data_IF_588435645685
#
_entry.id   IF_588435645685
#
_cell.length_a   1.000
_cell.length_b   1.000
_cell.length_c   1.000
_cell.angle_alpha   90.00
_cell.angle_beta   90.00
_cell.angle_gamma   90.00
#
_symmetry.space_group_name_H-M   'P 1'
#
loop_
_entity.id
_entity.type
_entity.pdbx_description
1 polymer ?
#
# COMPACT_ATOMS: atom_id res chain seq x y z
N UNK A 1 7.45 -39.79 78.33
CA UNK A 1 6.24 -38.57 78.00
C UNK A 1 6.72 -37.51 77.42
N UNK A 2 7.79 -36.70 78.65
CA UNK A 2 8.09 -35.50 77.74
C UNK A 2 8.67 -34.85 76.19
N UNK A 3 9.54 -36.18 75.76
CA UNK A 3 9.67 -36.04 74.46
C UNK A 3 8.74 -36.05 73.32
N UNK A 4 7.75 -36.79 73.85
CA UNK A 4 6.61 -36.82 73.04
C UNK A 4 6.10 -35.25 72.35
N UNK A 5 5.26 -34.53 73.71
CA UNK A 5 4.79 -33.18 73.42
C UNK A 5 6.22 -32.00 73.23
N UNK A 6 7.60 -32.37 73.38
CA UNK A 6 8.46 -31.47 72.46
C UNK A 6 8.66 -31.64 71.03
N UNK A 7 8.23 -32.71 70.34
CA UNK A 7 8.04 -33.21 69.33
C UNK A 7 6.91 -32.42 68.47
N UNK A 8 6.09 -32.71 69.05
CA UNK A 8 4.73 -31.69 68.55
C UNK A 8 4.72 -29.65 68.81
N UNK A 9 5.06 -29.79 69.80
CA UNK A 9 5.04 -28.29 69.67
C UNK A 9 6.33 -27.72 69.02
N UNK A 10 7.40 -28.84 68.59
CA UNK A 10 8.68 -28.29 67.26
C UNK A 10 8.25 -28.32 66.44
N UNK A 11 7.08 -29.35 65.75
CA UNK A 11 6.58 -29.37 64.55
C UNK A 11 5.50 -28.30 64.32
N UNK A 12 4.48 -27.98 65.31
CA UNK A 12 3.55 -26.97 64.96
C UNK A 12 4.47 -25.75 64.78
N UNK A 13 5.46 -25.21 65.65
CA UNK A 13 6.28 -24.06 65.74
C UNK A 13 7.09 -24.58 64.32
N UNK A 14 7.22 -24.78 63.63
CA UNK A 14 7.60 -25.08 62.15
C UNK A 14 6.82 -24.55 61.45
N UNK A 15 6.02 -25.72 61.32
CA UNK A 15 4.67 -25.66 60.63
C UNK A 15 4.22 -24.22 60.09
N UNK A 16 3.92 -23.65 61.68
CA UNK A 16 3.54 -22.02 61.74
C UNK A 16 4.42 -21.34 61.18
N UNK A 17 5.62 -21.79 61.13
CA UNK A 17 6.78 -20.43 60.22
C UNK A 17 6.53 -21.02 58.73
N UNK A 18 6.59 -22.15 58.18
CA UNK A 18 6.49 -22.27 56.85
C UNK A 18 5.22 -21.65 56.39
N UNK A 19 4.20 -21.39 56.83
CA UNK A 19 3.19 -21.01 56.44
C UNK A 19 2.78 -19.45 56.56
N UNK A 20 3.47 -18.80 57.97
CA UNK A 20 3.65 -17.38 57.44
C UNK A 20 4.86 -17.20 56.38
N UNK A 21 5.99 -17.89 56.40
CA UNK A 21 6.96 -17.74 55.35
C UNK A 21 6.26 -17.63 53.70
N UNK A 22 5.16 -18.45 53.67
CA UNK A 22 4.45 -18.86 52.52
C UNK A 22 3.98 -17.81 52.46
N UNK A 23 2.67 -17.30 53.28
CA UNK A 23 2.33 -15.84 53.04
C UNK A 23 2.95 -14.41 52.69
N UNK A 24 3.65 -14.38 53.46
CA UNK A 24 4.66 -13.37 53.45
C UNK A 24 5.69 -13.62 51.70
N UNK A 25 5.87 -14.39 51.65
CA UNK A 25 6.27 -14.40 49.94
C UNK A 25 5.28 -14.22 48.98
N UNK A 26 4.03 -14.77 49.07
CA UNK A 26 2.62 -14.87 47.92
C UNK A 26 2.55 -12.75 48.06
N UNK A 27 2.52 -12.14 49.39
CA UNK A 27 2.11 -10.40 49.77
C UNK A 27 3.51 -9.73 48.76
N UNK A 28 5.08 -10.53 49.00
CA UNK A 28 6.13 -9.73 48.29
C UNK A 28 5.95 -10.48 46.72
N UNK A 29 5.38 -11.10 46.48
CA UNK A 29 5.20 -11.88 45.13
C UNK A 29 4.35 -10.46 44.54
N UNK A 30 2.73 -10.75 44.92
CA UNK A 30 1.70 -9.76 44.21
C UNK A 30 2.37 -7.83 44.46
N UNK A 31 3.18 -7.74 45.63
CA UNK A 31 3.51 -6.21 45.29
C UNK A 31 4.43 -6.69 44.48
N UNK A 32 5.38 -7.03 44.12
CA UNK A 32 6.44 -6.99 42.64
C UNK A 32 5.80 -7.34 41.60
N UNK A 33 4.85 -7.89 41.03
CA UNK A 33 3.98 -8.04 40.07
C UNK A 33 2.73 -7.18 39.63
N UNK A 34 2.77 -6.09 41.00
CA UNK A 34 1.72 -5.17 40.59
C UNK A 34 2.32 -3.74 40.51
N UNK A 35 3.37 -3.50 41.56
CA UNK A 35 4.04 -2.29 41.64
C UNK A 35 5.19 -2.09 40.66
N UNK A 36 6.20 -2.78 40.55
CA UNK A 36 7.61 -2.91 39.91
C UNK A 36 7.20 -3.47 38.08
N UNK A 37 6.36 -4.21 38.10
CA UNK A 37 6.08 -4.40 36.56
C UNK A 37 4.66 -3.71 36.60
N UNK A 38 4.68 -2.44 36.77
CA UNK A 38 4.15 -1.65 35.92
C UNK A 38 3.94 -2.20 34.80
N UNK A 39 2.60 -2.35 34.30
CA UNK A 39 2.15 -2.84 32.89
C UNK A 39 2.30 -1.48 32.69
N UNK A 40 2.84 -1.43 31.30
CA UNK A 40 2.49 0.09 30.66
C UNK A 40 0.96 0.01 30.00
N UNK A 41 0.63 1.11 30.70
CA UNK A 41 -0.56 1.65 29.98
C UNK A 41 -0.66 1.83 28.28
N UNK A 42 -1.35 0.53 27.78
CA UNK A 42 -1.22 0.57 26.29
C UNK A 42 -2.24 1.60 25.57
N UNK A 43 -1.69 3.19 25.42
CA UNK A 43 -2.84 3.83 24.93
C UNK A 43 -3.46 3.48 23.73
N UNK A 44 -4.42 2.21 24.00
CA UNK A 44 -4.96 1.72 22.65
C UNK A 44 -5.60 3.08 21.44
N UNK A 45 -5.98 4.41 21.80
CA UNK A 45 -6.35 5.58 21.16
C UNK A 45 -5.28 5.71 19.65
N UNK A 46 -3.81 5.88 20.20
CA UNK A 46 -3.28 6.05 19.33
C UNK A 46 -2.85 4.76 18.46
N UNK A 47 -2.90 3.24 18.92
CA UNK A 47 -3.22 2.89 17.83
C UNK A 47 -3.93 2.45 17.09
N UNK A 48 -5.38 2.91 17.33
CA UNK A 48 -6.60 2.74 17.09
C UNK A 48 -6.82 3.81 15.85
N UNK A 49 -6.42 4.97 16.00
CA UNK A 49 -6.03 6.16 15.33
C UNK A 49 -5.41 5.71 14.12
N UNK A 50 -4.46 5.20 14.08
CA UNK A 50 -3.21 4.90 12.70
C UNK A 50 -3.96 4.09 12.20
N UNK A 51 -4.64 2.74 12.72
CA UNK A 51 -5.72 1.60 11.81
C UNK A 51 -6.70 2.56 11.11
N UNK A 52 -7.52 3.65 11.44
CA UNK A 52 -8.17 3.84 11.01
C UNK A 52 -7.46 5.12 9.77
N UNK A 53 -6.73 5.71 10.15
CA UNK A 53 -6.25 6.12 9.22
C UNK A 53 -5.24 5.67 7.97
N UNK A 54 -4.87 4.69 8.60
CA UNK A 54 -4.29 3.36 7.29
C UNK A 54 -5.48 2.59 6.61
N UNK A 55 -6.45 2.31 6.84
CA UNK A 55 -7.92 1.80 6.47
C UNK A 55 -8.30 2.84 5.52
N UNK A 56 -8.88 4.36 5.97
CA UNK A 56 -9.08 5.15 4.93
C UNK A 56 -7.61 4.97 3.40
N UNK A 57 -6.40 5.00 3.76
CA UNK A 57 -5.45 5.35 2.98
C UNK A 57 -5.87 4.01 2.16
N UNK A 58 -6.16 3.16 2.50
CA UNK A 58 -6.55 1.59 1.71
C UNK A 58 -7.76 1.98 0.64
N UNK A 59 -8.58 2.22 1.28
CA UNK A 59 -10.05 2.59 0.70
C UNK A 59 -9.71 4.05 -0.62
N UNK A 60 -8.90 4.69 -0.31
CA UNK A 60 -8.16 5.83 -1.29
C UNK A 60 -7.38 4.99 -2.78
N UNK A 61 -6.56 4.04 -1.95
CA UNK A 61 -5.60 3.64 -2.97
C UNK A 61 -6.50 2.39 -3.81
N UNK A 62 -7.75 1.77 -3.57
CA UNK A 62 -8.86 1.15 -3.97
C UNK A 62 -9.58 1.62 -5.11
N UNK A 63 -9.62 2.91 -4.24
CA UNK A 63 -10.63 3.97 -5.84
C UNK A 63 -9.88 4.08 -6.66
N UNK A 64 -8.24 4.55 -6.14
CA UNK A 64 -7.25 5.07 -7.81
C UNK A 64 -6.94 3.93 -8.64
N UNK A 65 -6.86 2.64 -7.87
CA UNK A 65 -6.81 1.29 -8.69
C UNK A 65 -7.54 1.11 -9.67
N UNK A 66 -9.08 1.93 -9.61
CA UNK A 66 -10.16 1.55 -10.00
C UNK A 66 -10.20 2.33 -11.14
N UNK A 67 -10.11 3.44 -11.25
CA UNK A 67 -9.61 4.72 -11.62
C UNK A 67 -8.48 4.66 -12.65
N UNK A 68 -7.42 3.96 -12.53
CA UNK A 68 -6.20 3.27 -13.53
C UNK A 68 -6.64 2.41 -14.41
N UNK A 69 -7.39 1.60 -14.03
CA UNK A 69 -8.33 0.50 -15.29
C UNK A 69 -9.07 1.18 -16.25
N UNK A 70 -10.21 2.23 -15.41
CA UNK A 70 -10.68 3.05 -16.23
C UNK A 70 -9.65 3.81 -17.03
N UNK A 71 -9.31 4.50 -16.91
CA UNK A 71 -7.89 5.37 -18.11
C UNK A 71 -7.12 4.76 -18.69
N UNK A 72 -6.83 3.34 -18.38
CA UNK A 72 -5.80 2.03 -19.07
C UNK A 72 -6.90 1.80 -19.96
N UNK A 73 -8.27 1.37 -19.78
CA UNK A 73 -8.85 0.82 -20.91
C UNK A 73 -9.34 1.98 -21.94
N UNK A 74 -9.72 3.26 -21.41
CA UNK A 74 -9.97 4.18 -22.25
C UNK A 74 -8.84 4.63 -22.99
N UNK A 75 -7.60 3.87 -23.11
CA UNK A 75 -6.44 4.54 -24.05
C UNK A 75 -6.55 3.22 -25.11
N UNK A 76 -6.28 2.01 -24.53
CA UNK A 76 -6.48 0.66 -25.24
C UNK A 76 -8.04 1.09 -26.30
N UNK A 77 -8.86 1.08 -25.94
CA UNK A 77 -10.07 1.89 -26.87
C UNK A 77 -9.90 2.69 -28.01
N UNK A 78 -9.10 3.71 -27.68
CA UNK A 78 -8.51 4.80 -29.00
C UNK A 78 -8.04 4.28 -29.94
N UNK A 79 -8.66 4.79 -31.36
CA UNK A 79 -8.53 4.24 -32.78
C UNK A 79 -7.21 5.17 -32.87
N UNK A 80 -6.22 4.96 -32.77
CA UNK A 80 -5.01 6.38 -32.63
C UNK A 80 -4.37 6.33 -34.60
N UNK A 81 -4.82 5.58 -35.46
CA UNK A 81 -4.91 5.84 -36.33
C UNK A 81 -5.98 6.91 -37.72
N UNK A 82 -6.99 7.04 -36.28
CA UNK A 82 -7.36 8.22 -36.74
C UNK A 82 -7.57 9.90 -35.91
N UNK A 83 -6.89 10.76 -36.68
CA UNK A 83 -6.16 12.03 -35.25
C UNK A 83 -7.56 12.13 -34.89
N UNK A 84 -8.14 11.38 -33.85
CA UNK A 84 -8.54 11.68 -32.42
C UNK A 84 -7.64 12.78 -31.57
N UNK A 85 -7.47 14.06 -31.60
CA UNK A 85 -6.66 14.78 -31.06
C UNK A 85 -7.34 14.99 -29.12
N UNK A 86 -8.60 15.12 -30.01
CA UNK A 86 -9.57 15.56 -28.40
C UNK A 86 -9.70 14.59 -27.33
N UNK A 87 -9.97 13.28 -28.16
CA UNK A 87 -10.04 12.10 -27.09
C UNK A 87 -8.20 11.66 -26.50
N UNK A 88 -7.24 11.95 -26.99
CA UNK A 88 -6.13 11.85 -26.68
C UNK A 88 -5.92 13.66 -24.99
N UNK A 89 -6.86 14.20 -25.84
CA UNK A 89 -6.09 15.40 -24.49
C UNK A 89 -7.14 15.21 -23.61
N UNK A 90 -8.46 14.50 -23.50
CA UNK A 90 -9.18 13.76 -22.88
C UNK A 90 -8.29 13.30 -21.34
N UNK A 91 -7.80 12.25 -22.24
CA UNK A 91 -7.43 11.13 -21.63
C UNK A 91 -5.79 11.87 -20.61
N UNK A 92 -5.04 12.69 -21.24
CA UNK A 92 -3.76 13.38 -20.63
C UNK A 92 -4.43 13.95 -19.68
N UNK A 93 -5.79 14.82 -19.64
CA UNK A 93 -6.38 15.86 -18.66
C UNK A 93 -6.94 14.45 -17.16
N UNK A 94 -7.20 13.28 -17.64
CA UNK A 94 -7.49 12.50 -16.50
C UNK A 94 -6.73 12.01 -15.95
N UNK A 95 -5.18 11.71 -16.85
CA UNK A 95 -3.71 11.36 -15.70
C UNK A 95 -3.53 12.71 -15.08
N UNK A 96 -3.65 13.71 -15.55
CA UNK A 96 -3.40 15.16 -14.79
C UNK A 96 -4.16 14.77 -13.27
N UNK A 97 -5.59 15.16 -13.50
CA UNK A 97 -6.61 14.58 -12.35
C UNK A 97 -5.78 13.56 -11.54
N UNK A 98 -5.92 12.06 -12.20
CA UNK A 98 -4.97 11.24 -11.24
C UNK A 98 -3.89 11.48 -10.60
N UNK A 99 -2.87 12.30 -10.86
CA UNK A 99 -1.84 13.27 -10.07
C UNK A 99 -2.11 14.12 -9.02
N UNK A 100 -3.39 14.66 -9.31
CA UNK A 100 -3.75 16.09 -8.05
C UNK A 100 -3.82 15.78 -6.67
N UNK A 101 -4.06 14.69 -6.66
CA UNK A 101 -4.32 14.28 -5.39
C UNK A 101 -3.03 14.22 -4.31
N UNK A 102 -1.84 14.11 -5.00
CA UNK A 102 -0.43 14.04 -4.40
C UNK A 102 0.11 15.71 -4.28
N UNK A 103 -0.73 16.70 -5.36
CA UNK A 103 -0.10 17.75 -5.04
C UNK A 103 -1.23 18.40 -3.76
N UNK A 104 -2.14 17.96 -3.90
CA UNK A 104 -3.17 18.41 -2.92
C UNK A 104 -3.02 18.33 -1.49
N UNK A 105 -2.32 17.52 -1.57
CA UNK A 105 -1.68 16.97 0.31
C UNK A 105 -0.51 17.05 0.30
N UNK A 106 0.03 18.34 -0.49
CA UNK A 106 1.30 18.90 -0.42
C UNK A 106 2.67 17.69 -0.86
N UNK A 107 2.82 17.13 -1.58
CA UNK A 107 3.38 16.25 -1.48
C UNK A 107 3.99 15.04 -0.49
N UNK A 108 3.06 15.22 0.28
CA UNK A 108 3.14 13.51 1.25
C UNK A 108 3.26 12.54 0.90
N UNK A 109 4.57 11.71 1.09
CA UNK A 109 4.75 10.33 0.68
C UNK A 109 3.52 9.40 0.61
N UNK A 110 2.59 8.96 1.51
CA UNK A 110 2.18 8.23 1.19
C UNK A 110 0.80 8.52 0.02
N UNK A 111 0.80 9.44 -0.58
CA UNK A 111 -0.15 9.86 -1.96
C UNK A 111 1.33 9.54 -3.16
N UNK A 112 2.62 9.09 -2.46
CA UNK A 112 3.23 8.49 -3.82
C UNK A 112 2.94 7.97 -4.92
N UNK A 113 1.87 6.56 -4.70
CA UNK A 113 1.11 6.07 -6.00
C UNK A 113 0.27 6.77 -7.21
N UNK A 114 -0.17 7.67 -6.41
CA UNK A 114 -0.74 8.76 -7.44
C UNK A 114 0.31 9.19 -7.99
N UNK A 115 1.42 9.51 -8.25
CA UNK A 115 2.19 10.09 -8.95
C UNK A 115 2.70 8.92 -9.99
N UNK A 116 3.19 7.84 -8.87
CA UNK A 116 3.64 6.78 -9.98
C UNK A 116 2.61 6.10 -10.94
N UNK A 117 1.71 6.19 -10.47
CA UNK A 117 0.52 5.17 -11.41
C UNK A 117 -0.19 6.47 -12.51
N UNK A 118 0.38 7.45 -12.48
CA UNK A 118 -0.19 8.82 -13.29
C UNK A 118 0.87 8.66 -14.43
N UNK A 119 2.20 8.73 -14.09
CA UNK A 119 3.51 8.24 -14.95
C UNK A 119 3.48 7.28 -15.59
N UNK A 120 3.06 6.38 -15.31
CA UNK A 120 2.68 4.85 -15.90
C UNK A 120 1.53 4.60 -16.91
N UNK A 121 0.69 5.57 -16.82
CA UNK A 121 -0.55 5.89 -17.48
C UNK A 121 0.23 7.07 -18.62
N UNK A 122 0.61 7.95 -18.38
CA UNK A 122 1.09 8.50 -19.66
C UNK A 122 2.28 8.10 -20.45
N UNK A 123 3.16 7.17 -19.94
CA UNK A 123 3.80 6.12 -20.62
C UNK A 123 3.83 5.22 -21.72
N UNK A 124 1.97 4.83 -20.88
CA UNK A 124 1.33 3.56 -21.75
C UNK A 124 0.50 4.67 -23.05
N UNK A 125 0.09 5.55 -22.69
CA UNK A 125 -0.52 6.45 -23.69
C UNK A 125 0.64 7.05 -24.59
N UNK A 126 1.72 7.07 -25.06
CA UNK A 126 2.89 7.82 -25.42
C UNK A 126 3.25 6.49 -26.28
N UNK A 127 3.31 5.35 -25.57
CA UNK A 127 3.84 4.16 -26.25
C UNK A 127 2.64 3.67 -27.45
N UNK A 128 1.46 3.61 -27.32
CA UNK A 128 0.23 3.49 -27.78
C UNK A 128 0.26 4.84 -29.26
N UNK A 129 0.66 5.75 -28.72
CA UNK A 129 1.08 6.92 -29.98
C UNK A 129 2.25 6.51 -31.33
N UNK A 130 3.34 6.36 -30.64
CA UNK A 130 4.41 6.50 -31.02
C UNK A 130 4.23 4.75 -32.41
N UNK A 131 3.85 3.88 -31.27
CA UNK A 131 3.08 2.96 -32.54
C UNK A 131 2.32 3.16 -33.74
N UNK A 132 1.48 3.38 -33.33
CA UNK A 132 0.28 4.06 -34.27
C UNK A 132 0.87 5.26 -35.20
N UNK A 133 1.94 5.98 -34.84
CA UNK A 133 3.08 7.12 -36.09
C UNK A 133 3.78 5.86 -36.92
N UNK A 134 4.36 4.78 -36.27
CA UNK A 134 5.74 4.08 -36.72
C UNK A 134 4.81 3.31 -37.87
N UNK A 135 3.70 2.66 -37.30
CA UNK A 135 2.68 1.84 -38.31
C UNK A 135 2.50 2.72 -39.75
N UNK A 136 2.17 4.42 -39.54
CA UNK A 136 1.38 4.57 -40.86
C UNK A 136 3.04 4.91 -41.62
N UNK A 137 3.55 5.47 -41.15
CA UNK A 137 5.11 5.51 -41.77
C UNK A 137 5.57 4.43 -42.51
N UNK A 138 6.03 3.31 -41.46
CA UNK A 138 5.93 1.89 -42.46
C UNK A 138 4.79 1.71 -43.71
N UNK A 139 3.53 1.87 -43.86
CA UNK A 139 2.64 1.90 -44.88
C UNK A 139 2.67 3.01 -45.73
N UNK A 140 3.18 4.81 -45.46
CA UNK A 140 3.60 5.61 -46.15
C UNK A 140 4.95 4.74 -47.49
N UNK A 141 6.01 4.25 -46.52
CA UNK A 141 6.90 3.88 -47.07
C UNK A 141 7.16 2.62 -48.16
N UNK A 142 6.23 1.90 -47.84
CA UNK A 142 5.66 0.74 -48.65
C UNK A 142 4.85 1.17 -49.67
N UNK A 143 4.16 2.00 -49.58
CA UNK A 143 3.35 2.88 -50.78
C UNK A 143 4.59 3.23 -51.62
N UNK A 144 4.94 4.33 -51.29
CA UNK A 144 6.25 4.73 -52.53
C UNK A 144 7.01 3.67 -52.96
N UNK A 145 7.41 2.74 -52.25
CA UNK A 145 8.45 2.24 -52.88
C UNK A 145 7.47 0.97 -53.92
N UNK A 146 6.35 0.92 -53.69
CA UNK A 146 5.30 -0.18 -54.99
C UNK A 146 5.49 1.06 -56.03
N UNK A 147 4.91 2.27 -55.39
CA UNK A 147 4.60 3.28 -56.86
C UNK A 147 6.21 3.31 -57.91
N UNK A 148 7.09 3.62 -56.86
CA UNK A 148 8.76 3.54 -57.89
C UNK A 148 8.84 2.35 -58.47
N UNK A 149 8.65 1.21 -58.01
CA UNK A 149 8.58 -0.16 -58.78
C UNK A 149 7.62 -0.01 -60.02
N UNK A 150 6.49 0.67 -60.09
CA UNK A 150 5.68 0.06 -61.17
C UNK A 150 5.76 1.66 -62.07
N UNK A 151 6.34 2.44 -61.56
CA UNK A 151 7.20 3.01 -62.62
C UNK A 151 8.19 2.84 -63.18
N UNK A 152 9.27 2.13 -62.63
CA UNK A 152 9.70 1.90 -63.47
C UNK A 152 9.85 0.57 -64.28
N UNK A 153 8.84 0.12 -64.12
CA UNK A 153 8.25 -1.13 -64.70
C UNK A 153 7.36 -0.59 -65.82
N UNK A 154 7.16 1.01 -65.82
CA UNK A 154 6.27 0.76 -67.25
C UNK A 154 7.32 2.14 -68.34
N UNK A 155 8.73 1.95 -67.69
CA UNK A 155 9.86 2.91 -68.34
C UNK A 155 10.61 1.80 -69.73
N UNK A 156 10.59 0.72 -69.19
CA UNK A 156 10.82 -0.58 -70.05
C UNK A 156 9.40 -1.64 -70.96
#
# INVERSE_FOLDING_TARGET
>A
MKKAIEFDETYWKKLKFNLLFVISACIIYICVTKFLLKTPNFNNTDMLSRINEYEKMQEIKADYADKSKLIFKTIDTIKYDINQVQRIDEVKRNISEYKQLYKDHEFHSSYNFCLIGGNLLNVFLELNLEQSTVKKNDILIERSLNECKANFKNEY
#
